data_IF_691809420751
#
_entry.id   IF_691809420751
#
_cell.length_a   1.000
_cell.length_b   1.000
_cell.length_c   1.000
_cell.angle_alpha   90.00
_cell.angle_beta   90.00
_cell.angle_gamma   90.00
#
_symmetry.space_group_name_H-M   'P 1'
#
loop_
_entity.id
_entity.type
_entity.pdbx_description
1 polymer ?
#
# COMPACT_ATOMS: atom_id res chain seq x y z
N UNK A 1 -3.44 53.17 -33.78
CA UNK A 1 -4.07 51.81 -34.27
C UNK A 1 -5.61 51.80 -34.39
N UNK A 2 -6.08 51.18 -35.67
CA UNK A 2 -6.95 51.10 -36.26
C UNK A 2 -7.51 49.80 -35.67
N UNK A 3 -8.80 49.74 -35.21
CA UNK A 3 -9.47 49.15 -34.45
C UNK A 3 -9.70 47.60 -34.88
N UNK A 4 -9.44 47.71 -36.45
CA UNK A 4 -8.78 46.65 -37.29
C UNK A 4 -7.31 45.74 -37.08
N UNK A 5 -6.79 46.75 -36.77
CA UNK A 5 -5.68 45.70 -36.50
C UNK A 5 -5.25 45.30 -34.74
N UNK A 6 -5.86 45.71 -34.17
CA UNK A 6 -6.22 45.14 -32.28
C UNK A 6 -6.82 44.08 -32.65
N UNK A 7 -8.08 43.66 -33.60
CA UNK A 7 -8.95 42.56 -33.23
C UNK A 7 -8.04 41.26 -34.32
N UNK A 8 -7.36 41.78 -35.18
CA UNK A 8 -5.87 40.75 -35.79
C UNK A 8 -4.99 40.66 -34.89
N UNK A 9 -4.25 41.23 -34.22
CA UNK A 9 -3.70 40.80 -32.96
C UNK A 9 -4.42 39.91 -32.12
N UNK A 10 -5.56 40.22 -31.43
CA UNK A 10 -6.23 39.41 -30.20
C UNK A 10 -6.24 37.87 -31.33
N UNK A 11 -7.12 37.72 -32.24
CA UNK A 11 -7.04 36.58 -33.05
C UNK A 11 -5.86 35.94 -32.93
N UNK A 12 -4.32 36.46 -33.02
CA UNK A 12 -2.99 35.97 -33.16
C UNK A 12 -2.80 35.34 -31.58
N UNK A 13 -3.32 36.31 -30.49
CA UNK A 13 -2.92 36.07 -29.33
C UNK A 13 -3.31 34.31 -29.16
N UNK A 14 -4.95 34.24 -29.06
CA UNK A 14 -5.92 33.23 -28.96
C UNK A 14 -5.75 32.27 -30.32
N UNK A 15 -4.59 32.12 -31.15
CA UNK A 15 -4.46 31.28 -31.90
C UNK A 15 -2.91 30.72 -31.57
N UNK A 16 -2.53 31.58 -31.12
CA UNK A 16 -1.23 30.94 -30.11
C UNK A 16 -2.07 29.99 -28.97
N UNK A 17 -2.05 30.70 -28.06
CA UNK A 17 -2.41 30.13 -26.60
C UNK A 17 -3.67 28.63 -27.29
N UNK A 18 -4.05 28.82 -28.53
CA UNK A 18 -4.53 27.15 -28.68
C UNK A 18 -3.77 26.48 -28.91
N UNK A 19 -2.67 26.78 -29.62
CA UNK A 19 -1.75 25.46 -30.25
C UNK A 19 -0.96 25.38 -28.63
N UNK A 20 -0.36 26.17 -27.71
CA UNK A 20 0.24 25.60 -26.86
C UNK A 20 -1.02 24.59 -26.01
N UNK A 21 -2.17 25.06 -25.84
CA UNK A 21 -2.92 24.09 -25.05
C UNK A 21 -3.12 22.92 -25.68
N UNK A 22 -3.22 23.09 -26.78
CA UNK A 22 -3.40 21.32 -27.46
C UNK A 22 -1.92 20.94 -27.39
N UNK A 23 -0.83 21.39 -28.05
CA UNK A 23 0.26 20.74 -27.69
C UNK A 23 0.88 20.62 -26.26
N UNK A 24 0.18 20.92 -25.33
CA UNK A 24 0.57 20.57 -23.64
C UNK A 24 0.00 19.57 -23.17
N UNK A 25 -1.70 19.71 -23.75
CA UNK A 25 -2.39 18.21 -23.95
C UNK A 25 -2.11 16.74 -24.42
N UNK A 26 -1.79 17.48 -25.95
CA UNK A 26 -1.69 15.42 -26.58
C UNK A 26 -0.27 15.37 -26.13
N UNK A 27 0.42 16.04 -25.60
CA UNK A 27 2.28 15.92 -24.98
C UNK A 27 2.09 15.15 -23.35
N UNK A 28 0.88 15.88 -22.84
CA UNK A 28 0.40 14.71 -21.61
C UNK A 28 0.06 13.32 -21.82
N UNK A 29 -1.02 13.34 -22.84
CA UNK A 29 -1.63 12.02 -23.52
C UNK A 29 -0.75 11.42 -23.94
N UNK A 30 0.57 11.71 -24.54
CA UNK A 30 1.53 10.59 -25.09
C UNK A 30 2.94 10.37 -23.85
N UNK A 31 2.76 11.52 -22.98
CA UNK A 31 3.93 11.26 -21.97
C UNK A 31 3.18 10.29 -20.98
N UNK A 32 2.09 10.09 -21.12
CA UNK A 32 1.36 8.62 -20.26
C UNK A 32 1.42 7.55 -21.35
N UNK A 33 1.93 7.22 -22.09
CA UNK A 33 2.02 6.40 -22.68
C UNK A 33 3.73 5.82 -23.32
N UNK A 34 4.56 6.82 -22.48
CA UNK A 34 6.24 6.03 -22.83
C UNK A 34 6.68 6.26 -21.07
N UNK A 35 5.94 5.24 -20.16
CA UNK A 35 6.28 4.45 -19.25
C UNK A 35 6.69 3.43 -18.92
N UNK A 36 7.91 3.03 -18.95
CA UNK A 36 8.40 1.71 -18.40
C UNK A 36 7.02 0.53 -18.77
N UNK A 37 7.94 -0.73 -19.71
CA UNK A 37 7.83 -2.02 -19.48
C UNK A 37 8.08 -2.87 -18.19
N UNK A 38 6.78 -2.53 -17.33
CA UNK A 38 6.75 -3.56 -16.37
C UNK A 38 5.64 -3.18 -15.94
N UNK A 39 4.84 -3.60 -15.92
CA UNK A 39 3.40 -3.23 -16.09
C UNK A 39 2.56 -4.20 -14.83
N UNK A 40 2.87 -3.71 -13.54
CA UNK A 40 2.00 -3.79 -12.78
C UNK A 40 1.57 -3.13 -12.42
N UNK A 41 0.05 -2.65 -13.15
CA UNK A 41 -0.92 -2.20 -12.82
C UNK A 41 -1.32 -1.79 -11.25
N UNK A 42 -0.87 -1.48 -10.26
CA UNK A 42 -0.85 -1.11 -8.66
C UNK A 42 -2.44 -0.01 -8.67
N UNK A 43 -3.45 -0.98 -8.91
CA UNK A 43 -4.74 -0.74 -8.36
C UNK A 43 -4.31 0.06 -6.79
N UNK A 44 -3.72 1.88 -7.12
CA UNK A 44 -3.92 2.27 -5.49
C UNK A 44 -4.87 2.28 -4.27
N UNK A 45 -5.68 1.98 -4.50
CA UNK A 45 -6.56 1.66 -3.54
C UNK A 45 -7.24 -0.07 -3.22
N UNK A 46 -6.18 -0.70 -3.32
CA UNK A 46 -6.68 -2.22 -2.74
C UNK A 46 -5.17 -2.65 -2.28
N UNK A 47 -4.80 -3.54 -1.64
CA UNK A 47 -3.60 -4.07 -0.86
C UNK A 47 -3.15 -5.16 -1.43
N UNK A 48 -2.20 -5.43 -1.55
CA UNK A 48 -1.47 -6.87 -2.30
C UNK A 48 -1.36 -7.51 -1.01
N UNK A 49 -0.96 -9.17 -0.85
CA UNK A 49 -0.69 -9.75 -0.22
C UNK A 49 0.52 -9.35 0.48
N UNK A 50 1.83 -9.28 -0.14
CA UNK A 50 2.86 -8.59 0.51
C UNK A 50 2.41 -7.12 1.72
N UNK A 51 2.14 -6.49 1.27
CA UNK A 51 1.50 -5.25 2.03
C UNK A 51 0.71 -5.99 3.36
N UNK A 52 -0.32 -7.06 3.27
CA UNK A 52 -1.03 -7.47 4.15
C UNK A 52 -0.62 -8.22 5.37
N UNK A 53 0.46 -9.16 4.61
CA UNK A 53 1.30 -9.65 5.48
C UNK A 53 2.28 -9.17 6.67
N UNK A 54 3.23 -8.00 5.81
CA UNK A 54 3.71 -6.97 6.49
C UNK A 54 2.84 -6.67 7.70
N UNK A 55 1.67 -5.83 7.61
CA UNK A 55 1.02 -5.40 8.84
C UNK A 55 0.77 -6.48 9.63
N UNK A 56 -0.29 -8.10 9.22
CA UNK A 56 -0.23 -8.99 10.26
C UNK A 56 1.34 -9.44 10.65
N UNK A 57 1.95 -9.64 10.02
CA UNK A 57 3.44 -9.70 10.98
C UNK A 57 3.79 -8.99 12.52
N UNK A 58 2.83 -8.17 12.16
CA UNK A 58 3.46 -7.18 13.80
C UNK A 58 2.56 -7.22 14.40
N UNK A 59 1.80 -8.39 14.78
CA UNK A 59 0.60 -8.81 15.57
C UNK A 59 1.42 -9.68 16.44
N UNK A 60 2.74 -10.41 16.04
CA UNK A 60 3.51 -11.39 16.75
C UNK A 60 5.19 -10.89 17.10
N UNK A 61 5.76 -9.74 16.10
CA UNK A 61 7.21 -10.17 16.07
C UNK A 61 7.12 -8.49 15.07
N UNK A 62 8.50 -7.55 16.13
CA UNK A 62 8.87 -6.39 15.92
C UNK A 62 9.85 -6.74 14.40
N UNK A 63 10.70 -5.66 14.17
CA UNK A 63 11.27 -6.17 13.19
C UNK A 63 12.97 -7.02 13.76
N UNK A 64 13.51 -7.25 14.50
CA UNK A 64 14.26 -7.87 15.19
C UNK A 64 14.38 -9.76 15.58
N UNK A 65 13.09 -9.51 16.23
CA UNK A 65 12.57 -10.77 16.14
C UNK A 65 11.86 -11.27 15.09
N UNK A 66 11.43 -10.62 13.49
CA UNK A 66 11.31 -11.29 12.89
C UNK A 66 12.33 -11.78 11.66
N UNK A 67 13.68 -10.82 12.07
CA UNK A 67 14.63 -11.34 11.30
C UNK A 67 15.84 -12.44 11.91
N UNK A 68 15.16 -12.72 13.09
CA UNK A 68 15.24 -13.88 13.68
C UNK A 68 14.67 -15.37 13.55
N UNK A 69 13.85 -15.36 12.71
CA UNK A 69 13.06 -16.39 12.07
C UNK A 69 13.74 -17.47 11.51
N UNK A 70 13.67 -18.47 11.74
CA UNK A 70 14.45 -19.86 10.63
C UNK A 70 13.41 -19.58 9.42
N UNK A 71 14.13 -19.22 8.34
CA UNK A 71 13.51 -19.41 6.48
C UNK A 71 13.07 -20.90 6.43
N UNK A 72 11.79 -20.60 6.28
CA UNK A 72 11.78 -22.00 5.77
C UNK A 72 10.49 -22.06 4.66
N UNK A 73 10.10 -20.85 4.13
CA UNK A 73 9.05 -20.89 3.06
C UNK A 73 9.82 -20.76 1.71
N UNK A 74 8.89 -21.42 0.90
CA UNK A 74 9.48 -21.92 -0.73
C UNK A 74 8.51 -21.35 -1.86
N UNK A 75 9.01 -20.49 -2.60
CA UNK A 75 7.74 -19.97 -3.99
C UNK A 75 8.07 -20.98 -4.91
N UNK A 76 6.42 -21.25 -5.57
CA UNK A 76 6.61 -22.10 -6.77
C UNK A 76 7.52 -21.61 -7.74
N UNK A 77 7.81 -20.14 -7.74
CA UNK A 77 8.57 -19.29 -8.72
C UNK A 77 9.16 -18.55 -8.20
N UNK A 78 10.52 -18.94 -8.45
CA UNK A 78 11.81 -17.94 -7.67
C UNK A 78 11.57 -15.95 -7.86
N UNK A 79 11.05 -15.99 -8.92
CA UNK A 79 11.18 -14.50 -9.40
C UNK A 79 9.87 -13.86 -8.76
N UNK A 80 9.10 -14.83 -7.27
CA UNK A 80 7.89 -14.55 -6.82
C UNK A 80 8.83 -13.88 -5.09
N UNK A 81 10.21 -14.10 -5.21
CA UNK A 81 11.08 -13.54 -3.93
C UNK A 81 11.26 -11.66 -4.00
N UNK A 82 11.17 -11.31 -2.86
CA UNK A 82 11.84 -9.86 -3.09
C UNK A 82 11.16 -9.67 -1.63
N UNK A 83 11.57 -8.16 -1.44
CA UNK A 83 11.67 -6.77 0.21
C UNK A 83 11.24 -7.86 0.81
N UNK A 84 9.56 -8.64 0.54
CA UNK A 84 8.48 -9.06 1.59
C UNK A 84 8.68 -10.53 1.91
N UNK A 85 9.67 -11.11 1.92
CA UNK A 85 9.97 -12.99 2.15
C UNK A 85 10.01 -12.71 3.54
N UNK A 86 10.50 -11.92 4.25
CA UNK A 86 10.98 -11.84 6.23
C UNK A 86 9.03 -11.99 6.19
N UNK A 87 8.05 -10.92 5.91
CA UNK A 87 7.26 -11.21 6.63
C UNK A 87 6.15 -12.24 5.61
N UNK A 88 6.22 -12.39 4.68
CA UNK A 88 5.82 -14.08 4.11
C UNK A 88 6.18 -15.33 5.39
N UNK A 89 7.28 -15.46 5.62
CA UNK A 89 7.72 -15.80 6.37
C UNK A 89 7.72 -15.60 8.03
N UNK A 90 7.18 -14.79 8.00
CA UNK A 90 7.00 -14.68 9.78
C UNK A 90 5.01 -15.04 9.65
N UNK A 91 4.61 -14.26 8.53
CA UNK A 91 2.85 -14.82 8.72
C UNK A 91 2.96 -16.29 8.50
N UNK A 92 4.10 -17.27 7.69
CA UNK A 92 3.84 -18.92 7.96
C UNK A 92 4.05 -19.05 9.55
N UNK A 93 5.59 -18.49 9.99
CA UNK A 93 5.52 -18.93 11.47
C UNK A 93 4.57 -19.04 12.06
N UNK A 94 3.45 -18.00 11.99
CA UNK A 94 2.24 -17.42 12.58
C UNK A 94 0.84 -18.71 12.46
N UNK A 95 1.21 -19.38 11.34
CA UNK A 95 0.51 -20.62 11.08
C UNK A 95 -0.79 -19.90 10.13
N UNK A 96 -0.80 -18.46 9.52
CA UNK A 96 -1.72 -18.27 8.96
C UNK A 96 -1.93 -18.64 7.33
N UNK A 97 -0.70 -19.53 6.76
CA UNK A 97 -0.57 -19.87 5.66
C UNK A 97 0.57 -21.18 5.49
N UNK A 98 0.34 -21.84 4.50
CA UNK A 98 1.64 -23.00 4.44
C UNK A 98 2.74 -22.48 3.88
N UNK A 99 3.44 -23.03 3.99
CA UNK A 99 5.11 -22.83 3.12
C UNK A 99 5.67 -23.10 2.29
N UNK A 100 4.62 -23.48 0.96
CA UNK A 100 4.55 -23.69 0.33
C UNK A 100 4.21 -22.14 -0.45
N UNK A 101 4.44 -20.99 -1.28
CA UNK A 101 3.71 -20.15 -1.57
C UNK A 101 3.24 -20.29 -3.07
N UNK A 102 2.18 -20.68 -3.45
CA UNK A 102 2.06 -20.48 -5.17
C UNK A 102 1.28 -19.63 -5.70
N UNK A 103 0.69 -18.55 -4.95
CA UNK A 103 0.26 -16.97 -5.15
C UNK A 103 1.17 -15.85 -5.32
N UNK A 104 1.73 -14.92 -6.25
CA UNK A 104 2.46 -14.36 -5.58
C UNK A 104 2.50 -13.14 -5.15
N UNK A 105 3.17 -12.83 -3.64
CA UNK A 105 2.50 -11.79 -2.82
C UNK A 105 2.55 -10.74 -3.15
N UNK A 106 2.96 -10.30 -4.74
CA UNK A 106 2.66 -9.13 -5.20
C UNK A 106 1.57 -8.59 -5.59
N UNK A 107 0.40 -10.02 -5.77
CA UNK A 107 -0.54 -9.36 -6.42
C UNK A 107 -1.54 -9.09 -5.19
N UNK A 108 -2.81 -8.59 -5.53
CA UNK A 108 -3.96 -8.48 -4.57
C UNK A 108 -4.59 -9.29 -4.31
N UNK A 109 -4.66 -8.92 -2.62
CA UNK A 109 -5.41 -9.55 -1.69
C UNK A 109 -6.89 -9.69 -2.14
N UNK A 110 -7.69 -11.32 -2.32
CA UNK A 110 -9.40 -10.92 -2.63
C UNK A 110 -9.86 -10.99 -0.82
N UNK A 111 -11.04 -10.87 -1.14
CA UNK A 111 -12.01 -11.19 0.44
C UNK A 111 -11.37 -12.64 0.83
N UNK A 112 -11.97 -13.20 0.13
CA UNK A 112 -12.04 -14.97 0.45
C UNK A 112 -10.54 -14.93 1.00
N UNK A 113 -9.39 -14.53 0.43
CA UNK A 113 -8.00 -14.69 0.69
C UNK A 113 -7.78 -14.31 2.48
N UNK A 114 -8.47 -13.15 2.27
CA UNK A 114 -8.32 -12.31 3.53
C UNK A 114 -8.91 -13.06 4.36
N UNK A 115 -10.39 -13.60 4.55
CA UNK A 115 -10.66 -14.21 5.26
C UNK A 115 -10.24 -15.10 5.78
N UNK A 116 -9.64 -16.35 5.59
CA UNK A 116 -8.56 -16.93 5.02
C UNK A 116 -7.58 -17.31 6.39
N UNK A 117 -7.09 -16.22 6.24
CA UNK A 117 -5.85 -15.38 7.07
C UNK A 117 -6.27 -15.17 8.78
N UNK A 118 -7.67 -14.13 8.53
CA UNK A 118 -8.13 -14.09 10.07
C UNK A 118 -8.61 -15.24 10.38
N UNK A 119 -9.53 -16.16 9.34
CA UNK A 119 -10.36 -17.56 10.30
C UNK A 119 -9.08 -18.42 10.90
N UNK A 120 -7.75 -18.10 10.57
CA UNK A 120 -6.42 -18.97 11.06
C UNK A 120 -5.79 -18.22 12.06
N UNK A 121 -5.68 -16.87 11.74
CA UNK A 121 -5.88 -16.32 13.11
C UNK A 121 -6.66 -16.51 14.10
N UNK A 122 -7.85 -15.98 14.40
CA UNK A 122 -8.99 -16.76 15.53
C UNK A 122 -8.84 -18.08 15.87
N UNK A 123 -8.51 -19.31 14.40
CA UNK A 123 -8.24 -20.56 15.13
C UNK A 123 -6.85 -20.85 16.50
N UNK A 124 -6.37 -19.95 16.11
CA UNK A 124 -5.21 -19.61 16.66
C UNK A 124 -5.25 -18.95 18.37
N UNK A 125 -6.20 -17.90 18.06
CA UNK A 125 -6.47 -16.84 19.22
C UNK A 125 -7.80 -16.68 18.99
N UNK A 126 -8.76 -17.22 19.55
CA UNK A 126 -10.14 -17.06 20.19
C UNK A 126 -10.52 -15.93 20.46
N UNK A 127 -9.38 -15.09 20.74
CA UNK A 127 -9.44 -13.99 21.40
C UNK A 127 -10.47 -12.68 19.67
N UNK A 128 -9.88 -13.19 19.17
CA UNK A 128 -10.42 -12.18 17.57
C UNK A 128 -11.61 -13.02 17.04
N UNK A 129 -12.00 -13.48 17.96
CA UNK A 129 -13.80 -14.70 17.26
C UNK A 129 -14.92 -13.71 16.97
N UNK A 130 -14.78 -12.31 17.47
CA UNK A 130 -15.99 -11.53 17.51
C UNK A 130 -15.49 -10.15 15.90
N UNK A 131 -14.31 -10.37 15.69
CA UNK A 131 -13.44 -9.32 14.65
C UNK A 131 -14.53 -8.78 14.01
N UNK A 132 -15.30 -9.40 12.97
CA UNK A 132 -16.25 -9.40 11.91
C UNK A 132 -17.00 -8.26 12.21
N UNK A 133 -17.91 -8.44 12.83
CA UNK A 133 -18.92 -8.09 14.08
C UNK A 133 -19.14 -5.98 13.88
N UNK A 134 -17.83 -5.54 14.04
CA UNK A 134 -17.12 -4.18 13.94
C UNK A 134 -17.30 -3.35 12.71
N UNK A 135 -17.40 -4.50 11.45
CA UNK A 135 -16.63 -3.88 10.29
C UNK A 135 -17.61 -2.97 9.10
N UNK A 136 -17.27 -1.85 8.67
CA UNK A 136 -18.02 -1.55 7.81
C UNK A 136 -18.55 -2.55 6.77
N UNK A 137 -18.07 -3.66 5.81
CA UNK A 137 -17.71 -4.35 5.24
C UNK A 137 -18.07 -5.85 5.32
N UNK A 138 -18.40 -6.63 4.61
CA UNK A 138 -18.67 -7.71 4.72
C UNK A 138 -17.43 -9.21 3.56
N UNK A 139 -17.61 -10.42 4.04
CA UNK A 139 -16.69 -11.07 3.00
C UNK A 139 -17.52 -12.00 1.92
N UNK A 140 -18.89 -11.41 1.83
CA UNK A 140 -19.64 -12.41 1.13
C UNK A 140 -19.05 -12.09 -0.46
N UNK A 141 -18.14 -11.16 -0.94
CA UNK A 141 -17.75 -11.26 -2.60
C UNK A 141 -16.48 -11.52 -2.10
N UNK A 142 -16.04 -13.35 -1.74
CA UNK A 142 -14.90 -13.68 -2.10
C UNK A 142 -14.26 -13.86 -2.84
N UNK A 143 -14.30 -13.50 -4.10
CA UNK A 143 -12.96 -13.14 -5.32
C UNK A 143 -12.84 -12.00 -5.67
N UNK A 144 -13.59 -10.96 -4.98
CA UNK A 144 -12.97 -9.59 -5.55
C UNK A 144 -11.68 -9.09 -4.57
N UNK A 145 -11.53 -7.90 -5.13
CA UNK A 145 -10.43 -7.62 -4.26
C UNK A 145 -10.77 -6.82 -2.66
N UNK A 146 -9.70 -6.65 -2.27
CA UNK A 146 -10.04 -6.13 -0.74
C UNK A 146 -9.61 -4.60 -0.80
N UNK A 147 -10.54 -3.60 -0.54
CA UNK A 147 -9.59 -1.92 -0.82
C UNK A 147 -8.92 -1.88 0.05
N UNK A 148 -7.78 -0.93 0.45
CA UNK A 148 -6.57 -0.90 1.59
C UNK A 148 -7.49 -0.12 2.63
N UNK A 149 -8.32 0.64 2.33
CA UNK A 149 -9.05 1.00 3.34
C UNK A 149 -9.97 0.45 4.60
N UNK A 150 -10.29 -0.68 3.48
CA UNK A 150 -11.21 -2.04 4.37
C UNK A 150 -10.36 -2.68 5.02
N UNK A 151 -9.47 -2.58 4.37
CA UNK A 151 -7.69 -3.94 5.32
C UNK A 151 -7.57 -3.44 6.12
N UNK A 152 -7.52 -2.37 6.47
CA UNK A 152 -7.07 -0.94 7.46
C UNK A 152 -7.94 -1.17 8.46
N UNK A 153 -9.13 -1.13 8.60
CA UNK A 153 -9.99 -0.94 9.34
C UNK A 153 -9.99 -2.21 10.07
N UNK A 154 -10.48 -3.30 9.23
CA UNK A 154 -10.23 -4.79 10.08
C UNK A 154 -8.46 -4.73 10.70
N UNK A 155 -7.54 -4.57 10.45
CA UNK A 155 -5.86 -3.84 10.83
C UNK A 155 -6.67 -3.23 12.56
N UNK A 156 -7.07 -2.20 12.63
CA UNK A 156 -7.03 -1.62 13.28
C UNK A 156 -8.49 -2.05 14.49
N UNK A 157 -9.16 -3.00 14.07
CA UNK A 157 -10.31 -3.97 14.62
C UNK A 157 -9.14 -4.82 15.19
N UNK A 158 -8.19 -5.80 14.69
CA UNK A 158 -7.14 -6.46 15.70
C UNK A 158 -6.66 -6.04 16.18
N UNK A 159 -5.74 -4.41 16.29
CA UNK A 159 -5.37 -4.32 17.15
C UNK A 159 -5.88 -4.09 18.42
N UNK A 160 -7.49 -3.22 17.83
CA UNK A 160 -8.19 -2.54 19.07
C UNK A 160 -8.60 -3.95 20.18
N UNK A 161 -8.47 -5.16 20.17
CA UNK A 161 -8.65 -6.51 20.81
C UNK A 161 -7.36 -6.95 21.25
N UNK A 162 -6.78 -7.14 20.53
CA UNK A 162 -5.35 -7.10 20.88
C UNK A 162 -4.27 -7.03 22.22
N UNK A 163 -3.77 -7.81 22.97
CA UNK A 163 -3.49 -6.86 24.22
C UNK A 163 -2.67 -5.85 24.24
N UNK A 164 -2.72 -5.17 25.02
CA UNK A 164 -1.60 -3.70 25.21
C UNK A 164 -0.08 -4.51 25.77
N UNK A 165 0.15 -5.31 26.38
CA UNK A 165 1.74 -6.07 26.45
C UNK A 165 2.34 -6.71 25.86
N UNK A 166 1.36 -7.06 24.79
CA UNK A 166 1.86 -7.83 23.54
C UNK A 166 2.19 -7.17 22.72
N UNK A 167 1.57 -6.24 22.06
CA UNK A 167 1.81 -5.31 21.33
C UNK A 167 3.15 -4.45 21.17
N UNK A 168 3.44 -4.67 19.64
CA UNK A 168 4.46 -4.83 19.30
C UNK A 168 4.49 -3.15 18.23
N UNK A 169 3.44 -2.93 18.09
CA UNK A 169 2.86 -1.53 16.97
C UNK A 169 2.46 -0.61 18.35
N UNK A 170 3.58 0.50 18.08
CA UNK A 170 3.15 2.07 19.35
C UNK A 170 2.65 2.54 18.35
N UNK A 171 1.77 4.05 18.86
CA UNK A 171 1.05 5.05 18.68
C UNK A 171 2.52 6.62 19.02
N UNK A 172 2.93 7.10 17.67
CA UNK A 172 3.39 8.45 17.71
C UNK A 172 3.12 9.51 17.07
N UNK A 173 2.67 10.76 17.63
CA UNK A 173 2.55 11.87 16.97
C UNK A 173 3.96 12.64 16.97
N UNK A 174 4.16 12.85 15.41
CA UNK A 174 4.69 13.37 14.52
C UNK A 174 4.48 14.44 13.88
N UNK A 175 5.15 15.93 13.95
CA UNK A 175 5.04 17.24 12.95
C UNK A 175 5.91 16.71 11.92
N UNK A 176 5.46 16.33 10.45
CA UNK A 176 6.22 16.28 9.86
C UNK A 176 6.86 18.06 9.01
N UNK A 177 7.93 17.92 9.12
CA UNK A 177 8.85 19.46 8.70
C UNK A 177 8.90 19.07 7.03
N UNK A 178 9.11 18.34 6.79
CA UNK A 178 9.80 17.87 5.10
C UNK A 178 10.19 16.66 4.75
N UNK A 179 10.74 16.46 3.87
CA UNK A 179 11.16 14.86 2.80
C UNK A 179 12.51 15.29 2.85
N UNK A 180 13.21 14.19 2.58
CA UNK A 180 14.45 14.41 2.52
C UNK A 180 14.60 12.94 1.20
N UNK A 181 14.86 12.93 -0.01
CA UNK A 181 15.24 11.70 -0.85
C UNK A 181 17.17 11.31 -0.89
N UNK A 182 16.72 9.89 -0.46
CA UNK A 182 17.93 9.35 -0.73
C UNK A 182 18.28 8.33 -1.77
N UNK A 183 19.61 8.86 -2.33
CA UNK A 183 19.87 8.48 -3.62
C UNK A 183 19.68 6.28 -3.91
N UNK A 184 19.38 5.86 -2.69
CA UNK A 184 19.10 4.48 -2.75
C UNK A 184 17.48 3.72 -2.54
N UNK A 185 16.85 4.41 -2.86
CA UNK A 185 15.21 4.57 -2.90
C UNK A 185 14.74 4.49 -1.69
N UNK A 186 15.27 4.67 -0.30
CA UNK A 186 15.01 4.92 0.85
C UNK A 186 14.41 6.23 0.66
N UNK A 187 13.36 6.41 1.59
CA UNK A 187 12.82 8.05 1.99
C UNK A 187 12.98 8.15 3.59
N UNK A 188 13.40 9.57 3.57
CA UNK A 188 13.67 10.28 4.89
C UNK A 188 12.19 11.01 5.53
N UNK A 189 11.21 10.94 6.28
CA UNK A 189 10.59 12.31 6.75
C UNK A 189 11.70 12.69 8.13
N UNK A 190 11.27 14.52 7.62
CA UNK A 190 12.19 14.59 8.73
C UNK A 190 10.77 15.36 9.52
N UNK A 191 10.80 14.95 10.99
CA UNK A 191 9.87 15.40 11.61
C UNK A 191 10.56 16.63 12.64
N UNK A 192 9.35 17.08 14.08
CA UNK A 192 9.98 17.72 15.17
C UNK A 192 10.78 16.65 15.75
N UNK A 193 10.98 15.48 15.88
CA UNK A 193 11.43 14.60 16.86
C UNK A 193 12.75 13.96 16.00
N UNK A 194 13.22 14.19 14.92
CA UNK A 194 13.85 14.02 14.50
C UNK A 194 14.07 13.11 12.83
N UNK A 195 14.90 12.26 12.79
CA UNK A 195 14.53 11.57 10.94
C UNK A 195 14.18 10.33 11.31
N UNK A 196 12.72 9.69 10.66
CA UNK A 196 11.90 8.74 10.14
C UNK A 196 12.44 7.90 8.42
N UNK A 197 13.03 6.84 8.95
CA UNK A 197 13.39 6.14 7.90
C UNK A 197 12.54 5.47 7.34
N UNK A 198 11.82 5.25 6.13
CA UNK A 198 11.17 4.70 5.69
C UNK A 198 11.56 3.62 4.18
N UNK A 199 11.35 2.57 4.10
CA UNK A 199 11.84 2.00 2.85
C UNK A 199 10.55 0.66 2.53
N UNK A 200 9.79 1.44 1.11
CA UNK A 200 8.88 0.69 0.53
C UNK A 200 7.35 0.93 1.45
N UNK A 201 7.61 2.37 1.80
CA UNK A 201 6.38 3.08 2.18
C UNK A 201 5.58 3.59 1.10
N UNK A 202 3.98 3.27 1.05
CA UNK A 202 3.35 4.03 -0.17
C UNK A 202 2.79 5.25 0.78
N UNK A 203 2.68 6.11 -0.05
CA UNK A 203 2.09 7.57 -0.24
C UNK A 203 0.43 6.98 -0.24
N UNK A 204 -0.28 7.36 0.88
CA UNK A 204 -1.56 7.80 0.76
C UNK A 204 -2.38 8.97 1.05
N UNK A 205 -1.27 10.19 0.57
CA UNK A 205 -2.04 11.48 0.70
C UNK A 205 -2.88 11.92 -0.27
N UNK A 206 -3.18 11.49 -1.84
CA UNK A 206 -3.94 11.37 -2.84
C UNK A 206 -5.06 10.66 -2.37
N UNK A 207 -5.39 9.73 -1.61
CA UNK A 207 -6.82 9.42 -1.21
C UNK A 207 -7.13 10.15 -0.33
N UNK A 208 -6.36 10.82 0.44
CA UNK A 208 -7.20 11.63 1.24
C UNK A 208 -7.68 13.20 0.65
N UNK A 209 -6.99 13.34 -0.25
CA UNK A 209 -6.60 15.21 -1.29
C UNK A 209 -8.31 14.38 -2.21
N UNK A 210 -8.96 13.48 -1.95
CA UNK A 210 -10.09 12.92 -2.79
C UNK A 210 -11.66 13.21 -1.72
N UNK A 211 -11.15 13.28 -0.62
CA UNK A 211 -12.32 13.71 0.63
C UNK A 211 -12.48 15.11 0.82
#
# INVERSE_FOLDING_TARGET
MSAKKKLILIGICIGIIMIVFTVNVVRRMKDGNEGDKDGLVVNENVISRAEAYRLLSFLAYDKSERESLSFGITYADESMSDWYDSYVNAVWKMGLIEGSVNTSPKETLTYGECKSLIDQLILKYPRYQNIYAGLSFDFVKADDKIALTEFLELFEALLSVHPKEERRVKDKLLFVLGKEEVDNGSGRMVTDQGKYYYQNAKNYENQYEML
#
